data_IF_740840419455
#
_entry.id   IF_740840419455
#
_cell.length_a   1.000
_cell.length_b   1.000
_cell.length_c   1.000
_cell.angle_alpha   90.00
_cell.angle_beta   90.00
_cell.angle_gamma   90.00
#
_symmetry.space_group_name_H-M   'P 1'
#
loop_
_entity.id
_entity.type
_entity.pdbx_description
1 polymer ?
#
# COMPACT_ATOMS: atom_id res chain seq x y z
N UNK A 1 2.81 25.22 -31.53
CA UNK A 1 1.89 23.86 -31.37
C UNK A 1 0.64 24.78 -30.63
N UNK A 2 -0.53 23.33 -30.84
CA UNK A 2 -2.02 24.03 -30.18
C UNK A 2 -2.80 22.75 -30.03
N UNK A 3 -2.67 22.42 -28.47
CA UNK A 3 -3.36 21.09 -28.06
C UNK A 3 -5.27 21.60 -28.11
N UNK A 4 -5.53 20.67 -29.35
CA UNK A 4 -7.25 21.33 -29.59
C UNK A 4 -8.08 19.93 -28.13
N UNK A 5 -7.92 19.25 -28.05
CA UNK A 5 -8.73 18.05 -27.47
C UNK A 5 -7.80 17.30 -26.78
N UNK A 6 -7.96 16.38 -25.46
CA UNK A 6 -6.77 15.48 -24.89
C UNK A 6 -8.38 14.32 -24.51
N UNK A 7 -7.93 13.04 -25.38
CA UNK A 7 -8.95 12.25 -24.49
C UNK A 7 -8.45 11.10 -23.99
N UNK A 8 -8.89 10.41 -22.94
CA UNK A 8 -8.35 9.24 -22.30
C UNK A 8 -9.06 8.15 -22.68
N UNK A 9 -8.53 7.29 -23.01
CA UNK A 9 -9.45 5.82 -23.27
C UNK A 9 -8.70 5.09 -22.03
N UNK A 10 -9.88 3.88 -21.82
CA UNK A 10 -9.70 3.41 -20.59
C UNK A 10 -9.33 1.54 -20.62
N UNK A 11 -10.47 1.33 -21.95
CA UNK A 11 -10.76 0.18 -22.20
C UNK A 11 -10.16 -0.50 -23.85
N UNK A 12 -10.93 -1.50 -24.51
CA UNK A 12 -11.06 -1.77 -25.70
C UNK A 12 -11.00 -0.34 -26.35
N UNK A 13 -10.62 -0.07 -27.93
CA UNK A 13 -10.49 0.69 -28.55
C UNK A 13 -9.89 0.26 -29.49
N UNK A 14 -10.64 1.44 -31.35
CA UNK A 14 -10.18 1.09 -32.20
C UNK A 14 -8.36 1.57 -32.94
N UNK A 15 -7.94 2.24 -31.76
CA UNK A 15 -6.59 2.76 -31.91
C UNK A 15 -5.53 1.92 -31.85
N UNK A 16 -5.26 0.93 -30.84
CA UNK A 16 -4.95 -0.38 -30.81
C UNK A 16 -5.68 -1.53 -31.23
N UNK A 17 -5.33 -2.79 -31.12
CA UNK A 17 -5.73 -3.92 -31.37
C UNK A 17 -5.56 -4.95 -30.11
N UNK A 18 -4.63 -4.35 -29.19
CA UNK A 18 -4.06 -4.60 -27.83
C UNK A 18 -5.14 -4.15 -27.08
N UNK A 19 -5.20 -4.17 -25.62
CA UNK A 19 -6.00 -3.62 -24.87
C UNK A 19 -4.90 -2.56 -24.20
N UNK A 20 -4.60 -1.62 -24.86
CA UNK A 20 -4.05 -0.50 -24.40
C UNK A 20 -4.74 1.03 -23.65
N UNK A 21 -4.48 1.34 -22.69
CA UNK A 21 -5.08 2.26 -22.06
C UNK A 21 -3.82 3.57 -22.83
N UNK A 22 -4.93 4.71 -23.92
CA UNK A 22 -4.39 5.58 -24.44
C UNK A 22 -4.71 6.96 -23.95
N UNK A 23 -3.77 7.75 -24.43
CA UNK A 23 -4.13 9.46 -24.46
C UNK A 23 -4.09 9.39 -25.86
N UNK A 24 -5.46 10.32 -26.39
CA UNK A 24 -5.20 10.45 -27.63
C UNK A 24 -5.30 12.22 -27.75
N UNK A 25 -4.42 12.57 -28.19
CA UNK A 25 -4.61 14.22 -28.54
C UNK A 25 -4.59 14.62 -30.24
N UNK A 26 -5.50 15.85 -29.71
CA UNK A 26 -5.56 16.58 -30.88
C UNK A 26 -4.60 17.26 -30.63
N UNK A 27 -3.80 17.39 -32.18
CA UNK A 27 -2.85 18.27 -32.04
C UNK A 27 -2.58 19.60 -33.53
N UNK A 28 -3.03 20.44 -32.94
CA UNK A 28 -2.46 21.22 -34.37
C UNK A 28 -0.99 22.35 -34.76
N UNK A 29 -0.43 21.47 -35.29
CA UNK A 29 1.07 21.93 -35.16
C UNK A 29 1.60 23.24 -35.21
N UNK A 30 0.16 23.94 -36.21
CA UNK A 30 0.90 25.17 -36.35
C UNK A 30 2.23 25.62 -37.69
N UNK A 31 2.80 26.12 -37.40
CA UNK A 31 3.86 26.09 -38.49
C UNK A 31 4.89 25.47 -38.60
N UNK A 32 4.90 24.52 -37.07
CA UNK A 32 5.54 23.51 -37.36
C UNK A 32 5.14 22.42 -38.40
N UNK A 33 4.26 22.50 -39.22
CA UNK A 33 3.46 21.19 -39.86
C UNK A 33 4.21 20.72 -41.19
N UNK A 34 4.75 22.02 -41.71
CA UNK A 34 5.61 21.63 -42.83
C UNK A 34 7.29 21.76 -42.96
N UNK A 35 7.84 21.79 -41.43
CA UNK A 35 9.18 22.16 -41.33
C UNK A 35 9.67 20.53 -40.40
N UNK A 36 10.33 19.74 -41.14
CA UNK A 36 11.06 18.68 -40.54
C UNK A 36 11.68 18.88 -39.47
N UNK A 37 11.68 18.48 -38.27
CA UNK A 37 12.65 18.50 -37.02
C UNK A 37 14.39 18.53 -37.40
N UNK A 38 15.03 17.38 -38.30
CA UNK A 38 15.76 17.83 -38.44
C UNK A 38 16.60 18.96 -39.10
N UNK A 39 15.64 19.79 -39.80
CA UNK A 39 16.10 20.67 -40.75
C UNK A 39 16.23 22.22 -39.52
N UNK A 40 15.36 21.94 -38.43
CA UNK A 40 14.96 23.22 -37.16
C UNK A 40 16.43 23.54 -36.90
N UNK A 41 17.36 24.46 -36.93
CA UNK A 41 18.20 24.54 -36.59
C UNK A 41 18.73 24.27 -34.63
N UNK A 42 19.72 23.61 -34.29
CA UNK A 42 19.69 23.16 -32.70
C UNK A 42 19.06 22.12 -32.52
N UNK A 43 17.69 21.79 -33.23
CA UNK A 43 16.41 21.07 -32.51
C UNK A 43 17.16 19.55 -32.18
N UNK A 44 17.56 18.94 -33.23
CA UNK A 44 18.19 17.47 -32.50
C UNK A 44 19.32 17.60 -31.67
N UNK A 45 19.92 17.94 -31.38
CA UNK A 45 21.41 18.69 -30.37
C UNK A 45 20.64 18.54 -29.19
N UNK A 46 19.30 19.88 -29.04
CA UNK A 46 18.26 20.12 -28.01
C UNK A 46 17.55 19.02 -27.17
N UNK A 47 17.32 18.54 -27.84
CA UNK A 47 16.04 17.19 -27.54
C UNK A 47 17.09 16.07 -27.10
N UNK A 48 18.27 15.52 -27.76
CA UNK A 48 19.55 14.69 -27.23
C UNK A 48 19.73 14.96 -25.92
N UNK A 49 20.50 16.39 -25.66
CA UNK A 49 20.73 16.50 -24.56
C UNK A 49 20.04 16.89 -23.36
N UNK A 50 18.39 17.22 -23.80
CA UNK A 50 17.62 17.26 -22.56
C UNK A 50 16.62 15.85 -22.43
N UNK A 51 17.12 14.58 -23.49
CA UNK A 51 16.01 13.49 -22.88
C UNK A 51 17.10 12.42 -23.80
N UNK A 52 18.48 11.96 -23.56
CA UNK A 52 19.56 11.29 -23.98
C UNK A 52 18.62 9.74 -24.27
N UNK A 53 18.25 9.51 -23.41
CA UNK A 53 17.42 8.30 -23.21
C UNK A 53 17.01 7.81 -24.51
N UNK A 54 16.31 8.74 -25.24
CA UNK A 54 15.12 8.13 -26.75
C UNK A 54 16.60 7.63 -27.35
N UNK A 55 17.81 7.82 -27.33
CA UNK A 55 18.58 7.00 -28.22
C UNK A 55 18.54 5.69 -28.58
N UNK A 56 18.25 4.97 -26.84
CA UNK A 56 17.83 3.53 -26.86
C UNK A 56 16.27 3.22 -27.29
N UNK A 57 15.09 4.09 -27.49
CA UNK A 57 14.03 4.24 -28.08
C UNK A 57 13.83 3.46 -29.40
N UNK A 58 13.22 2.14 -29.45
CA UNK A 58 13.05 1.99 -30.99
C UNK A 58 11.67 2.05 -31.21
N UNK A 59 11.70 2.63 -32.69
CA UNK A 59 10.54 2.63 -33.81
C UNK A 59 9.59 1.45 -33.83
N UNK A 60 8.86 1.51 -34.41
CA UNK A 60 8.04 0.50 -34.89
C UNK A 60 8.31 -0.59 -36.32
N UNK A 61 9.53 -0.10 -36.62
CA UNK A 61 10.33 -0.90 -37.28
C UNK A 61 11.61 -1.76 -37.00
N UNK A 62 11.77 -1.50 -35.68
CA UNK A 62 13.36 -1.72 -34.99
C UNK A 62 14.13 -0.85 -35.47
N UNK A 63 14.06 0.40 -35.60
CA UNK A 63 14.97 1.13 -36.33
C UNK A 63 15.43 2.06 -34.70
N UNK A 64 16.30 2.59 -34.48
CA UNK A 64 16.14 3.83 -33.56
C UNK A 64 15.68 5.03 -33.68
N UNK A 65 15.61 5.07 -33.22
CA UNK A 65 14.35 7.00 -33.10
C UNK A 65 15.29 8.18 -33.09
N UNK A 66 16.13 7.91 -32.77
CA UNK A 66 17.48 8.91 -33.31
C UNK A 66 18.27 8.91 -33.99
N UNK A 67 18.07 7.77 -35.41
CA UNK A 67 19.07 7.87 -36.55
C UNK A 67 17.72 8.21 -37.10
N UNK A 68 16.59 8.02 -37.19
CA UNK A 68 15.23 8.01 -37.94
C UNK A 68 15.12 9.49 -38.16
N UNK A 69 15.01 10.36 -36.87
CA UNK A 69 15.21 11.87 -36.60
C UNK A 69 16.45 12.65 -37.43
N UNK A 70 17.42 12.49 -37.47
CA UNK A 70 18.30 12.56 -37.99
C UNK A 70 18.57 12.51 -39.63
N UNK A 71 18.21 11.37 -39.77
CA UNK A 71 17.72 11.18 -41.67
C UNK A 71 16.58 11.83 -41.60
N UNK A 72 15.47 12.53 -40.87
CA UNK A 72 14.99 13.14 -41.40
C UNK A 72 13.72 12.48 -42.26
N UNK A 73 13.82 11.46 -41.77
CA UNK A 73 12.32 10.20 -41.81
C UNK A 73 10.77 10.51 -40.52
N UNK A 74 11.10 11.47 -39.48
CA UNK A 74 10.25 11.75 -38.62
C UNK A 74 9.56 13.38 -38.57
N UNK A 75 8.52 13.35 -38.41
CA UNK A 75 7.24 14.56 -38.39
C UNK A 75 7.68 14.87 -36.49
N UNK A 76 7.21 15.90 -36.62
CA UNK A 76 6.66 16.56 -35.31
C UNK A 76 6.22 16.04 -34.47
N UNK A 77 4.84 15.61 -34.96
CA UNK A 77 3.88 15.13 -34.22
C UNK A 77 4.64 13.60 -34.02
N UNK A 78 5.13 12.68 -34.67
CA UNK A 78 5.89 11.64 -34.12
C UNK A 78 6.84 11.75 -33.24
N UNK A 79 7.93 12.79 -33.39
CA UNK A 79 8.53 13.44 -32.06
C UNK A 79 7.80 13.69 -30.61
N UNK A 80 7.11 14.28 -30.85
CA UNK A 80 5.51 15.02 -29.72
C UNK A 80 5.37 13.27 -28.85
N UNK A 81 5.08 12.31 -29.61
CA UNK A 81 4.37 11.26 -28.97
C UNK A 81 5.59 10.25 -28.01
N UNK A 82 7.01 10.25 -29.11
CA UNK A 82 8.11 9.13 -28.31
C UNK A 82 8.61 10.26 -27.27
N UNK A 83 8.60 11.72 -27.11
CA UNK A 83 8.93 12.75 -25.98
C UNK A 83 8.01 12.28 -24.75
N UNK A 84 6.85 12.45 -24.95
CA UNK A 84 5.47 11.84 -24.14
C UNK A 84 5.74 10.65 -23.20
N UNK A 85 5.87 9.57 -24.23
CA UNK A 85 6.70 7.83 -23.78
C UNK A 85 7.57 7.85 -22.91
N UNK A 86 8.34 9.00 -23.47
CA UNK A 86 9.56 8.85 -22.60
C UNK A 86 9.79 9.75 -21.08
N UNK A 87 8.68 10.54 -21.06
CA UNK A 87 8.84 11.48 -19.90
C UNK A 87 7.70 10.69 -19.03
N UNK A 88 7.42 9.99 -19.16
CA UNK A 88 6.38 8.56 -18.56
C UNK A 88 7.74 7.61 -18.10
N UNK A 89 8.28 7.27 -18.61
CA UNK A 89 9.37 6.17 -18.84
C UNK A 89 10.03 6.91 -17.62
N UNK A 90 10.87 7.83 -17.74
CA UNK A 90 11.76 7.98 -17.12
C UNK A 90 11.26 8.81 -15.57
N UNK A 91 10.18 8.73 -15.49
CA UNK A 91 9.25 9.25 -14.25
C UNK A 91 8.76 7.49 -13.46
N UNK A 92 9.23 6.27 -14.37
CA UNK A 92 8.94 5.59 -13.37
C UNK A 92 7.55 4.64 -14.07
N UNK A 93 7.11 5.42 -15.12
CA UNK A 93 6.02 4.75 -15.54
C UNK A 93 6.67 3.89 -17.07
N UNK A 94 6.71 3.07 -17.29
CA UNK A 94 7.13 2.44 -18.29
C UNK A 94 5.95 2.38 -19.28
N UNK A 95 6.13 2.74 -20.42
CA UNK A 95 5.06 2.78 -21.12
C UNK A 95 5.57 2.49 -22.90
N UNK A 96 4.98 1.58 -24.17
CA UNK A 96 5.83 1.34 -25.56
C UNK A 96 5.06 1.92 -26.33
N UNK A 97 3.73 1.90 -26.33
CA UNK A 97 2.90 1.61 -27.21
C UNK A 97 2.74 3.34 -27.93
N UNK A 98 2.80 3.53 -29.11
CA UNK A 98 2.29 4.97 -29.40
C UNK A 98 2.14 5.06 -30.96
N UNK A 99 1.34 5.55 -31.81
CA UNK A 99 0.86 6.02 -32.89
C UNK A 99 0.48 7.75 -33.64
N UNK A 100 1.04 7.83 -34.78
CA UNK A 100 0.20 9.36 -35.25
C UNK A 100 -0.90 8.68 -36.17
N UNK A 101 -1.75 9.90 -36.55
CA UNK A 101 -2.97 9.42 -37.51
C UNK A 101 -3.14 11.41 -37.75
N UNK A 102 -3.04 11.43 -39.42
CA UNK A 102 -3.38 12.76 -40.00
C UNK A 102 -4.94 12.77 -39.76
N UNK A 103 -5.21 14.14 -39.69
CA UNK A 103 -6.48 14.11 -39.83
C UNK A 103 -7.33 15.04 -41.20
N UNK A 104 -8.28 14.91 -41.27
CA UNK A 104 -8.62 15.87 -42.54
C UNK A 104 -8.56 17.54 -42.57
N UNK A 105 -8.22 18.25 -41.94
CA UNK A 105 -7.07 19.29 -41.14
C UNK A 105 -6.18 19.41 -41.30
N UNK A 106 -5.28 20.62 -42.42
CA UNK A 106 -3.99 20.02 -42.63
C UNK A 106 -3.48 20.72 -41.35
N UNK A 107 -2.34 19.80 -40.97
CA UNK A 107 -1.30 20.16 -40.21
C UNK A 107 -2.05 20.27 -38.95
N UNK A 108 -2.91 19.22 -38.67
CA UNK A 108 -3.99 18.48 -37.15
C UNK A 108 -3.43 17.33 -37.14
N UNK A 109 -2.98 16.90 -36.10
CA UNK A 109 -2.85 15.40 -36.35
C UNK A 109 -3.71 14.81 -34.80
N UNK A 110 -3.62 13.44 -34.75
CA UNK A 110 -3.80 12.42 -33.91
C UNK A 110 -2.54 11.95 -32.92
N UNK A 111 -1.97 12.35 -32.14
CA UNK A 111 -0.97 11.60 -31.85
C UNK A 111 -1.46 10.97 -30.18
N UNK A 112 -1.35 9.57 -30.73
CA UNK A 112 -1.32 8.92 -29.69
C UNK A 112 -0.33 8.41 -28.91
N UNK A 113 -0.64 7.74 -27.64
CA UNK A 113 0.39 6.93 -26.98
C UNK A 113 -0.37 6.47 -25.51
N UNK A 114 0.14 5.35 -24.96
CA UNK A 114 0.23 4.44 -24.15
C UNK A 114 0.58 5.65 -22.47
N UNK A 115 -0.70 5.00 -21.26
CA UNK A 115 -0.09 5.45 -20.10
C UNK A 115 -0.32 4.50 -19.13
N UNK A 116 -0.35 4.69 -18.03
CA UNK A 116 -0.11 3.76 -16.72
C UNK A 116 -1.32 4.63 -15.87
N UNK A 117 -1.09 6.33 -15.58
CA UNK A 117 -1.54 6.81 -14.66
C UNK A 117 -2.44 7.67 -15.92
N UNK A 118 -3.81 7.79 -15.76
CA UNK A 118 -4.59 8.69 -16.28
C UNK A 118 -4.15 10.15 -16.61
N UNK A 119 -4.12 11.19 -15.69
CA UNK A 119 -3.29 12.34 -15.08
C UNK A 119 -1.87 12.46 -15.71
N UNK A 120 -1.13 11.79 -15.07
CA UNK A 120 0.31 11.55 -15.77
C UNK A 120 0.29 11.59 -17.19
N UNK A 121 -0.32 10.57 -17.76
CA UNK A 121 -0.06 10.69 -19.26
C UNK A 121 -0.80 12.18 -20.31
N UNK A 122 -2.14 12.83 -19.83
CA UNK A 122 -2.28 14.26 -19.74
C UNK A 122 -1.44 15.09 -19.28
N UNK A 123 -0.84 14.63 -18.78
CA UNK A 123 0.37 16.04 -18.24
C UNK A 123 1.34 15.61 -19.16
N UNK A 124 2.10 14.24 -19.45
CA UNK A 124 3.02 13.66 -20.41
C UNK A 124 3.03 14.78 -21.99
N UNK A 125 1.30 14.63 -21.90
CA UNK A 125 1.15 15.19 -23.53
C UNK A 125 1.59 16.43 -23.52
N UNK A 126 1.17 17.42 -22.43
CA UNK A 126 1.53 19.07 -22.41
C UNK A 126 2.32 19.08 -22.52
N UNK A 127 3.46 18.53 -21.53
CA UNK A 127 5.34 18.54 -21.33
C UNK A 127 6.11 18.39 -22.67
N UNK A 128 5.29 17.26 -23.35
CA UNK A 128 5.85 16.92 -24.33
C UNK A 128 5.65 17.99 -25.36
N UNK A 129 4.64 18.70 -26.00
CA UNK A 129 4.22 19.49 -26.63
C UNK A 129 4.97 20.94 -26.64
N UNK A 130 5.32 21.33 -25.04
CA UNK A 130 6.56 22.28 -24.26
C UNK A 130 7.88 22.20 -24.62
N UNK A 131 7.99 20.69 -24.29
CA UNK A 131 9.59 20.52 -24.42
C UNK A 131 9.67 20.85 -26.06
N UNK A 132 8.86 20.09 -26.87
CA UNK A 132 9.19 20.16 -28.43
C UNK A 132 8.94 21.62 -28.74
N UNK A 133 8.56 22.58 -28.34
CA UNK A 133 8.25 24.01 -28.68
C UNK A 133 9.20 24.62 -28.16
N UNK A 134 9.46 24.69 -27.07
CA UNK A 134 10.93 25.35 -26.39
C UNK A 134 12.23 24.76 -27.29
N UNK A 135 12.48 23.71 -27.80
CA UNK A 135 13.75 23.56 -28.46
C UNK A 135 13.47 23.72 -29.86
N UNK A 136 12.43 23.66 -30.63
CA UNK A 136 11.96 24.40 -31.76
C UNK A 136 12.59 26.24 -31.81
N UNK A 137 11.88 26.55 -30.94
CA UNK A 137 12.26 28.01 -30.76
C UNK A 137 13.34 28.56 -30.22
N UNK A 138 13.98 27.85 -29.55
CA UNK A 138 15.40 28.50 -28.41
C UNK A 138 16.68 27.43 -28.41
N UNK A 139 16.27 26.17 -29.39
CA UNK A 139 17.13 25.48 -29.42
C UNK A 139 17.91 24.32 -27.91
N UNK A 140 17.15 24.91 -26.89
CA UNK A 140 16.80 23.89 -25.84
C UNK A 140 15.93 24.10 -24.88
N UNK A 141 15.58 22.49 -23.92
CA UNK A 141 14.74 23.25 -22.81
C UNK A 141 15.84 23.17 -21.68
N UNK A 142 15.23 24.20 -20.72
CA UNK A 142 15.39 24.49 -19.01
C UNK A 142 15.92 23.40 -18.23
N UNK A 143 17.02 22.51 -17.49
CA UNK A 143 16.81 21.51 -16.91
C UNK A 143 15.91 21.46 -15.64
N UNK A 144 15.63 22.86 -15.24
CA UNK A 144 15.03 22.74 -13.96
C UNK A 144 13.41 22.39 -14.64
N UNK A 145 13.00 23.34 -15.75
CA UNK A 145 11.93 22.35 -16.57
C UNK A 145 11.22 21.17 -16.35
N UNK A 146 13.01 20.50 -16.77
CA UNK A 146 12.58 18.81 -17.23
C UNK A 146 12.17 18.23 -15.47
N UNK A 147 12.57 18.75 -14.98
CA UNK A 147 13.13 18.20 -13.42
C UNK A 147 12.07 18.33 -13.21
N UNK A 148 10.86 19.59 -13.36
CA UNK A 148 9.99 20.01 -12.55
C UNK A 148 8.65 18.87 -13.51
N UNK A 149 9.06 18.49 -15.01
CA UNK A 149 7.99 17.89 -15.42
C UNK A 149 8.19 16.54 -14.62
N UNK A 150 9.26 16.00 -14.71
CA UNK A 150 9.23 14.81 -13.95
C UNK A 150 8.96 14.44 -13.02
N UNK A 151 8.97 15.34 -11.56
CA UNK A 151 8.35 15.64 -10.16
C UNK A 151 6.97 15.61 -10.54
N UNK A 152 6.35 16.31 -11.00
CA UNK A 152 5.12 16.28 -11.39
C UNK A 152 4.46 14.89 -11.92
N UNK A 153 5.09 14.35 -13.31
CA UNK A 153 4.81 13.20 -13.36
C UNK A 153 5.13 11.82 -11.84
N UNK A 154 6.02 11.98 -11.46
CA UNK A 154 6.27 10.59 -10.50
C UNK A 154 5.15 11.37 -9.51
N UNK A 155 4.74 12.14 -9.47
CA UNK A 155 3.70 13.01 -7.96
C UNK A 155 2.13 11.62 -8.79
N UNK A 156 1.81 12.22 -9.77
CA UNK A 156 0.70 12.27 -10.53
C UNK A 156 0.80 10.60 -10.49
N UNK A 157 1.91 9.85 -10.53
CA UNK A 157 1.92 8.22 -11.05
C UNK A 157 1.89 7.75 -9.59
N UNK A 158 2.29 8.35 -8.75
CA UNK A 158 2.22 7.75 -7.11
C UNK A 158 0.57 7.73 -6.67
N UNK A 159 0.00 9.28 -7.07
CA UNK A 159 -1.25 9.25 -6.62
C UNK A 159 -2.20 8.21 -7.22
N UNK A 160 -1.89 7.93 -8.10
CA UNK A 160 -2.44 6.80 -9.16
C UNK A 160 -2.25 5.09 -9.11
N UNK A 161 -0.91 5.59 -8.28
CA UNK A 161 -0.93 4.11 -7.51
C UNK A 161 -1.57 3.16 -6.75
N UNK A 162 -2.22 1.85 -7.33
CA UNK A 162 -2.51 0.80 -6.07
C UNK A 162 -1.99 0.86 -4.90
N UNK A 163 -2.52 0.53 -3.83
CA UNK A 163 -2.08 0.20 -2.59
C UNK A 163 -2.04 -1.51 -2.93
N UNK A 164 -0.73 -1.74 -2.38
CA UNK A 164 -0.09 -3.07 -2.15
C UNK A 164 -1.62 -4.54 -2.04
N UNK A 165 -1.99 -3.87 -1.42
CA UNK A 165 -3.13 -5.26 -1.21
C UNK A 165 -4.38 -5.32 -2.67
N UNK A 166 -4.77 -3.71 -3.06
CA UNK A 166 -5.22 -4.27 -4.17
C UNK A 166 -4.45 -4.35 -5.64
N UNK A 167 -3.10 -3.79 -5.22
CA UNK A 167 -2.34 -4.29 -6.37
C UNK A 167 -2.63 -6.28 -6.38
N UNK A 168 -2.11 -6.55 -5.35
CA UNK A 168 -2.41 -8.14 -5.52
C UNK A 168 -4.08 -9.04 -5.90
N UNK A 169 -4.66 -8.03 -5.98
CA UNK A 169 -5.99 -8.25 -6.26
C UNK A 169 -5.80 -7.60 -7.84
N UNK A 170 -5.60 -6.94 -8.31
CA UNK A 170 -5.84 -6.73 -9.83
C UNK A 170 -4.85 -7.37 -10.34
N UNK A 171 -3.47 -7.60 -10.27
CA UNK A 171 -2.52 -8.79 -10.87
C UNK A 171 -3.02 -10.27 -10.63
N UNK A 172 -3.62 -10.64 -9.86
CA UNK A 172 -4.16 -12.13 -9.79
C UNK A 172 -5.73 -12.10 -10.88
N UNK A 173 -6.16 -10.95 -10.76
CA UNK A 173 -7.43 -10.85 -11.92
C UNK A 173 -6.62 -10.61 -13.29
N UNK A 174 -6.16 -10.42 -13.50
CA UNK A 174 -5.04 -9.90 -14.95
C UNK A 174 -4.41 -11.19 -15.33
N UNK A 175 -3.53 -11.83 -14.39
CA UNK A 175 -3.25 -13.01 -14.46
C UNK A 175 -4.31 -13.97 -15.07
N UNK A 176 -5.43 -14.11 -14.54
CA UNK A 176 -6.56 -15.10 -15.29
C UNK A 176 -7.19 -14.44 -16.48
N UNK A 177 -6.41 -13.32 -17.07
CA UNK A 177 -7.25 -12.57 -17.90
C UNK A 177 -8.78 -11.79 -18.16
N UNK A 178 -9.22 -11.58 -16.57
CA UNK A 178 -9.81 -10.75 -16.21
C UNK A 178 -9.52 -8.95 -16.32
N UNK A 179 -10.64 -8.65 -17.21
CA UNK A 179 -10.11 -6.74 -17.21
C UNK A 179 -11.00 -6.27 -16.12
N UNK A 180 -9.95 -5.18 -15.75
CA UNK A 180 -10.69 -4.49 -14.66
C UNK A 180 -10.11 -2.81 -15.43
N UNK A 181 -11.06 -1.73 -14.57
CA UNK A 181 -11.23 -0.86 -14.22
C UNK A 181 -10.80 -0.05 -13.32
N UNK A 182 -10.62 1.24 -12.99
CA UNK A 182 -10.29 2.32 -12.41
C UNK A 182 -11.71 2.82 -12.50
N UNK A 183 -12.64 3.45 -11.39
CA UNK A 183 -13.89 4.12 -11.78
C UNK A 183 -13.95 5.24 -10.62
N UNK A 184 -13.96 6.40 -11.50
CA UNK A 184 -13.61 7.86 -10.89
C UNK A 184 -12.16 7.95 -10.20
N UNK A 185 -12.44 9.14 -9.15
CA UNK A 185 -11.05 9.45 -8.33
C UNK A 185 -10.91 8.91 -7.30
N UNK A 186 -11.59 7.46 -7.02
CA UNK A 186 -11.31 7.00 -5.51
C UNK A 186 -11.04 5.85 -6.20
N UNK A 187 -10.26 5.14 -5.06
CA UNK A 187 -9.58 4.17 -5.29
C UNK A 187 -10.79 2.66 -5.83
N UNK A 188 -11.62 3.02 -6.42
CA UNK A 188 -12.79 2.04 -6.08
C UNK A 188 -12.25 1.43 -8.20
N UNK A 189 -12.27 -0.14 -7.73
CA UNK A 189 -11.85 -1.20 -8.83
C UNK A 189 -12.79 -1.90 -9.40
N UNK A 190 -13.43 -1.52 -10.67
CA UNK A 190 -13.87 -2.89 -11.14
C UNK A 190 -13.11 -3.77 -11.97
N UNK A 191 -13.73 -4.99 -11.42
CA UNK A 191 -13.28 -6.34 -11.98
C UNK A 191 -14.06 -7.02 -13.21
N UNK A 192 -14.33 -7.59 -13.95
CA UNK A 192 -14.73 -7.93 -14.94
C UNK A 192 -16.22 -7.10 -15.62
N UNK A 193 -16.79 -7.42 -16.49
CA UNK A 193 -17.86 -6.81 -16.91
C UNK A 193 -19.44 -7.39 -17.02
N UNK A 194 -19.99 -6.63 -17.59
CA UNK A 194 -21.54 -7.01 -17.11
C UNK A 194 -22.05 -7.79 -16.03
N UNK A 195 -22.55 -8.56 -16.18
CA UNK A 195 -23.32 -9.81 -15.07
C UNK A 195 -22.33 -10.46 -14.46
N UNK A 196 -20.78 -10.25 -14.81
CA UNK A 196 -19.62 -10.86 -13.84
C UNK A 196 -18.94 -9.70 -13.44
N UNK A 197 -19.12 -8.98 -13.26
CA UNK A 197 -18.12 -7.67 -12.65
C UNK A 197 -18.78 -7.85 -11.36
N UNK A 198 -17.24 -7.04 -10.56
CA UNK A 198 -17.08 -7.35 -9.26
C UNK A 198 -16.74 -6.00 -8.92
N UNK A 199 -16.29 -5.07 -7.56
CA UNK A 199 -16.44 -4.13 -7.42
C UNK A 199 -15.51 -4.11 -6.19
N UNK A 200 -14.70 -3.45 -5.72
CA UNK A 200 -13.46 -3.72 -4.76
C UNK A 200 -12.96 -2.03 -4.50
N UNK A 201 -12.98 -2.25 -3.09
CA UNK A 201 -12.60 -0.61 -2.57
C UNK A 201 -11.46 -1.36 -1.66
N UNK A 202 -9.99 -1.15 -1.94
CA UNK A 202 -8.94 -1.72 -1.08
C UNK A 202 -8.77 -3.27 -0.95
N UNK A 203 -9.17 -3.76 0.15
CA UNK A 203 -9.63 -5.39 0.29
C UNK A 203 -11.33 -5.67 0.71
N UNK A 204 -11.96 -4.58 0.63
CA UNK A 204 -13.49 -4.70 0.95
C UNK A 204 -14.12 -5.03 -0.92
N UNK A 205 -15.22 -5.93 -0.35
CA UNK A 205 -15.83 -6.42 -1.90
C UNK A 205 -16.94 -5.95 -1.89
N UNK A 206 -17.71 -5.65 -3.01
CA UNK A 206 -19.38 -5.87 -3.42
C UNK A 206 -20.05 -6.73 -2.52
N UNK A 207 -19.29 -7.37 -2.02
CA UNK A 207 -20.04 -8.62 -1.14
C UNK A 207 -20.21 -8.20 0.48
N UNK A 208 -18.94 -7.57 0.58
CA UNK A 208 -19.36 -7.26 2.35
C UNK A 208 -19.97 -6.62 2.85
N UNK A 209 -20.47 -6.83 3.86
CA UNK A 209 -22.17 -5.44 4.41
C UNK A 209 -21.44 -5.02 5.16
N UNK A 210 -22.21 -3.90 4.79
CA UNK A 210 -21.76 -2.52 5.40
C UNK A 210 -22.27 -2.66 6.66
N UNK A 211 -23.21 -3.32 7.51
CA UNK A 211 -23.11 -3.40 9.07
C UNK A 211 -21.95 -4.18 9.37
N UNK A 212 -21.33 -5.34 8.48
CA UNK A 212 -20.28 -5.81 9.50
C UNK A 212 -18.92 -5.15 9.24
N UNK A 213 -19.02 -4.15 8.50
CA UNK A 213 -17.84 -3.34 8.48
C UNK A 213 -18.20 -2.31 9.56
N UNK A 214 -19.38 -1.68 9.58
CA UNK A 214 -19.34 -0.72 10.93
C UNK A 214 -19.28 -1.66 12.44
N UNK A 215 -20.26 -3.03 12.29
CA UNK A 215 -19.78 -4.47 13.63
C UNK A 215 -18.22 -4.01 13.96
N UNK A 216 -17.62 -3.93 12.89
CA UNK A 216 -16.05 -4.70 12.85
C UNK A 216 -14.94 -3.47 13.83
N UNK A 217 -15.77 -1.98 12.96
CA UNK A 217 -14.95 -0.95 13.53
C UNK A 217 -15.73 -0.63 14.97
N UNK A 218 -16.89 -1.50 15.78
CA UNK A 218 -17.32 -1.33 17.34
C UNK A 218 -16.55 -2.08 17.57
N UNK A 219 -15.99 -2.09 18.60
CA UNK A 219 -14.76 -2.92 19.05
C UNK A 219 -15.69 -3.50 20.32
N UNK A 220 -16.66 -3.26 21.17
CA UNK A 220 -17.17 -3.20 22.41
C UNK A 220 -18.54 -4.38 21.35
N UNK A 221 -19.04 -3.78 20.35
CA UNK A 221 -20.21 -4.84 20.24
C UNK A 221 -19.57 -5.75 19.17
N UNK A 222 -18.14 -5.71 18.48
CA UNK A 222 -17.81 -7.15 18.03
C UNK A 222 -17.80 -7.94 18.96
N UNK A 223 -16.69 -7.50 20.19
CA UNK A 223 -16.68 -8.48 20.96
C UNK A 223 -17.84 -9.28 21.57
N UNK A 224 -18.73 -8.65 22.10
CA UNK A 224 -20.17 -9.17 23.11
C UNK A 224 -20.63 -9.69 21.89
N UNK A 225 -20.86 -9.69 20.87
CA UNK A 225 -21.38 -10.55 19.95
C UNK A 225 -20.64 -11.57 19.50
N UNK A 226 -19.85 -11.41 19.60
CA UNK A 226 -18.41 -12.84 19.31
C UNK A 226 -18.59 -13.63 20.90
N UNK A 227 -18.91 -12.88 21.78
CA UNK A 227 -18.88 -13.79 23.08
C UNK A 227 -20.32 -14.52 23.02
N UNK A 228 -21.20 -14.16 22.58
CA UNK A 228 -22.06 -14.47 23.04
C UNK A 228 -22.78 -15.72 21.59
N UNK A 229 -21.91 -15.80 20.75
CA UNK A 229 -21.68 -17.02 19.64
C UNK A 229 -20.44 -17.87 20.74
N UNK A 230 -19.76 -17.75 21.42
CA UNK A 230 -18.82 -18.97 22.21
C UNK A 230 -17.65 -18.70 22.09
N UNK A 231 -17.04 -17.56 20.80
CA UNK A 231 -16.15 -17.28 20.39
C UNK A 231 -15.01 -16.80 21.68
N UNK A 232 -13.66 -17.29 22.07
CA UNK A 232 -13.22 -17.30 22.91
C UNK A 232 -12.77 -15.32 22.50
N UNK A 233 -12.87 -14.67 23.68
CA UNK A 233 -12.78 -12.91 23.22
C UNK A 233 -11.65 -12.64 24.66
N UNK A 234 -11.00 -11.34 24.54
CA UNK A 234 -10.53 -11.21 26.01
C UNK A 234 -11.78 -10.62 26.83
N UNK A 235 -11.78 -10.94 28.11
CA UNK A 235 -12.48 -10.41 29.16
C UNK A 235 -12.87 -9.03 29.46
N UNK A 236 -13.23 -8.06 29.48
CA UNK A 236 -13.38 -6.45 29.50
C UNK A 236 -14.14 -5.84 29.63
N UNK A 237 -13.92 -4.49 30.41
CA UNK A 237 -15.04 -3.36 30.24
C UNK A 237 -14.72 -1.88 30.17
N UNK A 238 -15.70 -1.37 29.79
CA UNK A 238 -15.60 0.08 29.33
C UNK A 238 -15.40 1.05 29.95
N UNK A 239 -14.47 1.94 30.52
CA UNK A 239 -14.82 3.04 31.27
C UNK A 239 -14.54 4.35 30.66
N UNK A 240 -15.48 5.17 31.73
CA UNK A 240 -15.78 7.02 31.25
C UNK A 240 -14.87 7.37 32.31
N UNK A 241 -14.99 7.31 33.29
CA UNK A 241 -14.35 7.72 34.26
C UNK A 241 -13.02 6.89 35.29
N UNK A 242 -11.92 7.55 36.19
CA UNK A 242 -11.06 6.59 36.73
C UNK A 242 -11.52 6.38 37.98
N UNK A 243 -12.46 6.39 38.42
CA UNK A 243 -13.53 5.87 39.97
C UNK A 243 -13.66 4.44 39.52
N UNK A 244 -13.38 4.15 38.63
CA UNK A 244 -14.07 2.78 37.62
C UNK A 244 -13.03 1.74 37.38
N UNK A 245 -11.57 2.49 37.29
CA UNK A 245 -10.53 1.41 37.06
C UNK A 245 -10.75 0.37 37.82
N UNK A 246 -10.46 0.35 39.31
CA UNK A 246 -9.97 -0.60 40.37
C UNK A 246 -11.50 -1.91 40.21
N UNK A 247 -12.75 -0.89 40.07
CA UNK A 247 -13.42 -2.21 39.88
C UNK A 247 -13.68 -2.93 38.31
N UNK A 248 -12.66 -2.25 37.39
CA UNK A 248 -12.88 -2.37 35.70
C UNK A 248 -11.61 -3.92 35.90
N UNK A 249 -10.55 -3.68 36.86
CA UNK A 249 -9.42 -4.91 36.98
C UNK A 249 -9.73 -5.68 37.56
N UNK A 250 -10.61 -5.41 38.88
CA UNK A 250 -11.14 -6.59 39.47
C UNK A 250 -12.07 -7.63 38.51
N UNK A 251 -13.33 -6.95 38.11
CA UNK A 251 -14.14 -7.24 36.75
C UNK A 251 -13.65 -8.29 35.91
N UNK A 252 -12.42 -7.97 35.42
CA UNK A 252 -11.98 -9.13 34.29
C UNK A 252 -10.57 -10.05 34.90
N UNK A 253 -10.73 -10.06 36.45
CA UNK A 253 -9.86 -11.24 37.21
C UNK A 253 -8.59 -10.86 37.48
N UNK A 254 -8.17 -9.51 38.14
CA UNK A 254 -7.12 -8.94 38.42
C UNK A 254 -6.19 -8.70 37.05
N UNK A 255 -4.80 -8.08 38.03
CA UNK A 255 -3.71 -8.47 36.86
C UNK A 255 -3.31 -9.47 36.41
N UNK A 256 -2.37 -9.80 35.67
CA UNK A 256 -2.02 -8.74 34.62
C UNK A 256 -3.38 -7.89 33.50
N UNK A 257 -3.37 -7.02 33.09
CA UNK A 257 -4.57 -6.58 32.34
C UNK A 257 -3.80 -5.89 31.14
N UNK A 258 -4.51 -4.88 30.17
CA UNK A 258 -4.37 -4.60 29.07
C UNK A 258 -5.09 -3.18 29.12
N UNK A 259 -4.85 -1.99 29.23
CA UNK A 259 -5.71 -0.76 28.97
C UNK A 259 -5.29 0.33 27.80
N UNK A 260 -6.56 0.24 26.74
CA UNK A 260 -6.92 0.55 25.43
C UNK A 260 -7.71 1.66 25.43
N UNK A 261 -7.67 3.12 24.52
CA UNK A 261 -8.48 3.72 24.46
C UNK A 261 -9.08 3.24 23.34
N UNK A 262 -11.30 3.19 23.61
CA UNK A 262 -11.95 2.84 22.94
C UNK A 262 -11.63 3.32 21.44
N UNK A 263 -11.80 4.09 20.85
CA UNK A 263 -11.47 4.70 19.80
C UNK A 263 -10.18 5.10 18.99
N UNK A 264 -9.16 4.04 19.57
CA UNK A 264 -8.10 4.19 18.93
C UNK A 264 -7.61 3.97 17.84
N UNK A 265 -6.42 4.00 17.02
CA UNK A 265 -6.02 3.05 15.95
C UNK A 265 -4.42 3.46 16.11
N UNK A 266 -3.67 2.15 15.31
CA UNK A 266 -2.60 1.94 14.94
C UNK A 266 -2.17 1.61 16.85
N UNK A 267 -2.62 1.34 17.66
CA UNK A 267 -1.83 1.11 19.23
C UNK A 267 -1.43 1.91 19.41
N UNK A 268 -2.15 3.21 19.30
CA UNK A 268 -1.75 4.95 20.32
C UNK A 268 -2.48 4.42 21.48
N UNK A 269 -1.75 4.96 22.64
CA UNK A 269 -2.09 4.84 23.72
C UNK A 269 -2.71 3.11 24.63
N UNK A 270 -2.08 2.25 23.71
CA UNK A 270 -2.56 1.01 24.86
C UNK A 270 -1.59 0.50 25.42
N UNK A 271 -1.37 0.03 26.34
CA UNK A 271 -0.84 -0.37 27.53
C UNK A 271 -0.77 -1.81 27.66
N UNK A 272 -0.11 -2.95 27.78
CA UNK A 272 -0.28 -4.11 27.76
C UNK A 272 0.96 -4.55 28.71
N UNK A 273 0.15 -5.94 29.37
CA UNK A 273 1.42 -6.80 30.68
C UNK A 273 1.28 -5.68 31.45
N UNK A 274 0.19 -5.13 32.14
CA UNK A 274 0.26 -4.11 33.45
C UNK A 274 0.41 -4.94 34.68
N UNK A 275 0.99 -4.68 35.65
CA UNK A 275 1.07 -5.64 36.52
C UNK A 275 0.74 -4.97 38.40
N UNK A 276 0.57 -3.46 37.98
CA UNK A 276 0.78 -2.90 39.28
C UNK A 276 0.02 -1.89 39.20
N UNK A 277 -0.82 -0.91 40.04
CA UNK A 277 -1.93 -0.24 40.08
C UNK A 277 -1.32 1.01 39.31
N UNK A 278 -0.14 1.69 40.25
CA UNK A 278 0.61 2.80 39.47
C UNK A 278 1.07 2.65 38.06
N UNK A 279 1.31 1.34 37.09
CA UNK A 279 1.23 1.44 35.56
C UNK A 279 0.07 1.38 34.80
N UNK A 280 -1.10 1.12 35.88
CA UNK A 280 -2.31 1.28 35.22
C UNK A 280 -3.01 2.26 35.01
N UNK A 281 -2.68 3.61 36.25
CA UNK A 281 -2.96 4.59 36.61
C UNK A 281 -2.31 5.80 35.08
N UNK A 282 -1.07 5.21 34.98
CA UNK A 282 -0.25 5.96 34.10
C UNK A 282 -1.09 5.77 32.56
N UNK A 283 -1.51 4.06 32.66
CA UNK A 283 -2.09 3.18 31.43
C UNK A 283 -3.67 4.26 31.01
N UNK A 284 -3.82 4.13 32.08
CA UNK A 284 -5.69 5.10 31.81
C UNK A 284 -5.00 6.68 31.14
N UNK A 285 -4.83 7.40 32.16
CA UNK A 285 -4.60 8.81 31.54
C UNK A 285 -3.94 8.68 29.94
N UNK A 286 -2.63 7.81 29.68
CA UNK A 286 -1.86 7.98 28.48
C UNK A 286 -3.69 7.15 27.10
N UNK A 287 -4.45 6.58 27.76
CA UNK A 287 -5.64 5.95 26.55
C UNK A 287 -6.47 7.28 26.92
N UNK A 288 -6.79 7.43 27.99
CA UNK A 288 -8.05 8.72 27.86
C UNK A 288 -7.89 9.45 27.06
N UNK A 289 -6.20 9.96 27.00
CA UNK A 289 -6.36 11.64 26.30
C UNK A 289 -5.79 11.26 24.63
N UNK A 290 -6.28 9.83 24.42
CA UNK A 290 -5.90 8.81 23.27
C UNK A 290 -7.48 8.94 22.75
N UNK A 291 -8.66 8.76 23.25
CA UNK A 291 -9.82 8.23 22.97
C UNK A 291 -10.45 9.57 22.68
N UNK A 292 -11.06 9.84 21.61
CA UNK A 292 -12.22 10.69 20.92
C UNK A 292 -13.21 11.05 22.39
N UNK A 293 -13.62 9.82 22.66
CA UNK A 293 -14.88 9.58 23.55
C UNK A 293 -14.53 9.85 25.04
N UNK A 294 -13.25 10.04 25.87
CA UNK A 294 -12.75 9.44 26.73
C UNK A 294 -12.21 8.39 27.48
N UNK A 295 -13.78 7.18 26.38
CA UNK A 295 -14.05 6.12 27.01
C UNK A 295 -12.44 5.22 26.96
N UNK A 296 -11.85 4.31 28.21
CA UNK A 296 -11.04 3.05 27.86
C UNK A 296 -11.29 1.63 27.92
N UNK A 297 -10.83 1.26 27.44
CA UNK A 297 -10.83 -0.04 27.72
C UNK A 297 -10.23 -0.90 28.67
N UNK A 298 -10.38 -1.57 29.65
CA UNK A 298 -9.77 -2.39 30.32
C UNK A 298 -10.41 -3.84 30.18
N UNK A 299 -9.08 -4.73 29.90
CA UNK A 299 -8.85 -5.82 29.66
C UNK A 299 -7.94 -6.79 30.46
N UNK A 300 -8.34 -8.01 30.61
CA UNK A 300 -7.28 -9.30 31.21
C UNK A 300 -6.23 -9.45 30.14
N UNK A 301 -5.03 -9.21 30.07
CA UNK A 301 -3.59 -9.28 29.70
C UNK A 301 -3.85 -10.86 29.25
N UNK A 302 -3.74 -11.13 28.05
CA UNK A 302 -3.54 -12.63 27.07
C UNK A 302 -2.04 -12.72 26.66
N UNK A 303 -1.23 -13.29 27.55
CA UNK A 303 0.07 -14.25 26.64
C UNK A 303 0.06 -14.81 25.59
N UNK A 304 0.77 -14.18 24.66
CA UNK A 304 1.23 -15.43 23.55
C UNK A 304 1.88 -14.84 22.43
N UNK A 305 1.66 -15.21 21.54
CA UNK A 305 2.08 -14.51 20.02
C UNK A 305 0.88 -14.11 19.36
N UNK A 306 0.60 -13.02 18.49
CA UNK A 306 -0.09 -12.02 17.68
C UNK A 306 0.11 -12.85 16.41
N UNK A 307 -1.05 -13.28 15.73
CA UNK A 307 -1.15 -14.02 14.51
C UNK A 307 -2.62 -13.21 13.93
N UNK A 308 -2.20 -13.08 12.33
CA UNK A 308 -3.52 -12.40 11.45
C UNK A 308 -3.80 -13.80 10.99
N UNK A 309 -5.39 -13.87 11.32
CA UNK A 309 -5.58 -14.86 10.02
C UNK A 309 -6.65 -14.29 9.09
N UNK A 310 -5.78 -14.48 7.59
CA UNK A 310 -6.88 -13.80 6.82
C UNK A 310 -7.41 -15.05 6.69
N UNK A 311 -9.28 -14.49 6.28
CA UNK A 311 -9.90 -15.14 5.75
C UNK A 311 -10.76 -14.62 4.22
N UNK A 312 -10.80 -15.41 3.22
CA UNK A 312 -11.16 -14.62 2.07
C UNK A 312 -12.50 -15.96 1.61
N UNK A 313 -13.68 -15.62 1.12
CA UNK A 313 -14.86 -16.14 1.03
C UNK A 313 -14.76 -17.65 1.22
N UNK A 314 -14.76 -17.28 2.77
CA UNK A 314 -15.27 -18.30 3.74
C UNK A 314 -14.14 -19.24 4.26
N UNK A 315 -12.69 -19.02 3.54
CA UNK A 315 -11.72 -19.85 3.84
C UNK A 315 -10.64 -19.27 4.13
N UNK A 316 -9.97 -20.01 5.33
CA UNK A 316 -8.73 -19.02 5.64
C UNK A 316 -7.19 -19.26 4.52
N UNK A 317 -7.38 -17.70 4.14
CA UNK A 317 -6.35 -17.88 2.83
C UNK A 317 -4.73 -17.49 3.56
N UNK A 318 -4.45 -17.43 4.17
CA UNK A 318 -2.86 -17.09 4.98
C UNK A 318 -3.06 -16.80 6.49
N UNK A 319 -2.00 -17.53 7.34
CA UNK A 319 -1.54 -17.00 8.84
C UNK A 319 -0.04 -16.68 8.79
N UNK A 320 -0.47 -15.03 9.50
CA UNK A 320 0.98 -14.39 9.75
C UNK A 320 0.60 -14.32 11.05
N UNK A 321 2.13 -14.88 11.72
CA UNK A 321 2.16 -14.20 13.10
C UNK A 321 3.34 -12.68 12.82
N UNK A 322 2.56 -11.63 13.77
CA UNK A 322 3.25 -10.67 14.00
C UNK A 322 3.93 -10.49 15.11
N UNK A 323 5.36 -10.06 14.89
CA UNK A 323 6.37 -9.43 15.56
C UNK A 323 6.51 -8.14 15.91
N UNK A 324 6.60 -7.83 17.31
CA UNK A 324 7.10 -6.06 17.10
C UNK A 324 8.32 -6.12 16.51
N UNK A 325 8.72 -4.57 16.04
CA UNK A 325 9.99 -4.52 16.01
C UNK A 325 11.28 -4.04 17.39
N UNK A 326 12.40 -4.86 17.03
CA UNK A 326 13.21 -5.83 17.89
C UNK A 326 14.22 -5.78 16.91
N UNK A 327 15.23 -5.86 17.79
CA UNK A 327 16.80 -5.66 17.18
C UNK A 327 16.98 -6.97 17.77
N UNK A 328 18.14 -7.97 17.67
CA UNK A 328 18.74 -8.95 17.86
C UNK A 328 20.42 -8.55 18.34
N UNK A 329 20.53 -8.91 19.41
CA UNK A 329 22.09 -8.20 20.03
C UNK A 329 23.56 -9.31 18.99
N UNK A 330 24.19 -9.16 18.84
CA UNK A 330 24.90 -9.55 18.26
C UNK A 330 26.49 -9.52 19.29
N UNK A 331 26.55 -9.01 20.87
CA UNK A 331 27.41 -9.18 21.88
C UNK A 331 28.61 -8.00 21.57
N UNK A 332 28.43 -7.04 20.10
CA UNK A 332 29.15 -6.08 19.76
C UNK A 332 28.54 -4.62 19.97
N UNK A 333 27.94 -4.66 18.78
CA UNK A 333 27.02 -3.60 18.66
C UNK A 333 25.87 -2.43 19.54
N UNK A 334 25.93 -1.99 19.98
CA UNK A 334 24.88 -0.71 20.83
C UNK A 334 23.37 -0.95 19.56
N UNK A 335 22.64 -0.46 20.93
CA UNK A 335 20.70 -0.99 19.71
C UNK A 335 21.16 0.32 19.00
N UNK A 336 21.01 1.19 19.36
CA UNK A 336 21.50 2.31 18.38
C UNK A 336 21.65 1.59 16.80
N UNK A 337 23.32 0.94 16.71
CA UNK A 337 24.44 0.58 15.81
C UNK A 337 23.23 -0.33 14.96
N UNK A 338 22.84 -1.29 16.23
CA UNK A 338 22.05 -2.51 15.29
C UNK A 338 20.41 -2.48 14.92
N UNK A 339 19.74 -0.79 15.03
CA UNK A 339 18.69 -0.40 14.45
C UNK A 339 19.07 -0.35 13.00
N UNK A 340 20.43 1.10 12.92
CA UNK A 340 20.87 1.04 11.46
C UNK A 340 21.32 -0.22 10.55
N UNK A 341 21.51 -0.96 11.67
CA UNK A 341 21.91 -2.04 10.64
C UNK A 341 20.42 -2.77 9.72
N UNK A 342 19.19 -3.14 10.66
CA UNK A 342 18.09 -3.66 10.23
C UNK A 342 17.41 -2.47 8.88
N UNK A 343 17.84 -1.28 9.46
CA UNK A 343 17.34 -0.53 8.60
C UNK A 343 17.64 -0.13 7.14
N UNK A 344 18.90 -0.70 7.19
CA UNK A 344 19.70 -1.03 5.52
C UNK A 344 19.23 -1.84 4.79
N UNK A 345 18.53 -2.74 5.40
CA UNK A 345 17.51 -4.25 4.74
C UNK A 345 17.33 -2.97 3.60
N UNK A 346 17.70 -3.45 1.65
CA UNK A 346 16.81 -2.69 0.63
C UNK A 346 15.12 -2.86 0.93
N UNK A 347 14.43 -3.71 1.53
CA UNK A 347 13.23 -3.99 1.33
C UNK A 347 12.20 -3.19 2.51
N UNK A 348 13.32 -2.51 3.36
CA UNK A 348 12.78 -1.69 4.12
C UNK A 348 12.42 -0.14 3.59
N UNK A 349 11.51 0.98 3.72
CA UNK A 349 11.53 1.74 3.84
C UNK A 349 10.55 2.45 4.73
N UNK A 350 10.11 4.11 4.02
CA UNK A 350 9.38 4.87 4.83
C UNK A 350 7.93 4.49 4.30
N UNK A 351 6.77 4.24 4.76
CA UNK A 351 5.29 4.25 4.54
C UNK A 351 5.14 3.09 4.70
N UNK A 352 3.94 3.15 3.38
CA UNK A 352 3.07 1.84 3.11
C UNK A 352 3.63 0.95 2.03
N UNK A 353 4.52 2.16 1.28
CA UNK A 353 5.00 1.63 -0.48
C UNK A 353 5.79 0.53 -0.38
N UNK A 354 6.72 0.49 1.01
CA UNK A 354 7.59 -0.62 0.82
C UNK A 354 7.34 -1.85 1.58
N UNK A 355 8.18 -2.99 0.90
CA UNK A 355 7.17 -4.11 1.66
C UNK A 355 7.65 -4.39 3.21
N UNK A 356 8.66 -3.71 3.35
CA UNK A 356 8.78 -3.47 4.81
C UNK A 356 9.01 -2.22 5.40
N UNK A 357 8.67 -1.69 6.97
CA UNK A 357 8.51 -0.38 7.27
C UNK A 357 9.80 -0.48 8.13
N UNK A 358 10.53 0.99 8.20
CA UNK A 358 11.79 1.01 8.68
C UNK A 358 11.27 1.25 10.20
N UNK A 359 12.47 0.95 11.32
CA UNK A 359 11.97 1.21 12.56
C UNK A 359 12.19 2.94 12.86
N UNK A 360 11.34 3.36 13.31
CA UNK A 360 11.56 4.78 13.98
C UNK A 360 10.97 4.79 15.41
N UNK A 361 12.64 5.42 15.93
CA UNK A 361 12.24 5.79 17.68
C UNK A 361 11.10 7.07 17.58
N UNK A 362 10.56 6.82 18.69
CA UNK A 362 9.33 7.67 19.09
C UNK A 362 9.58 7.58 20.90
N UNK A 363 8.68 8.43 21.40
CA UNK A 363 8.81 8.58 22.47
C UNK A 363 8.12 7.28 23.10
N UNK A 364 7.23 6.41 23.00
CA UNK A 364 7.03 5.10 23.27
C UNK A 364 8.00 4.23 23.34
N UNK A 365 9.41 4.32 22.20
CA UNK A 365 10.37 3.51 22.07
C UNK A 365 11.17 3.60 23.18
N UNK A 366 11.11 4.60 23.47
CA UNK A 366 12.05 5.35 24.60
C UNK A 366 11.56 4.79 25.94
N UNK A 367 10.36 4.73 26.12
CA UNK A 367 9.34 4.16 27.76
C UNK A 367 9.65 2.91 27.72
N UNK A 368 9.84 2.08 26.64
CA UNK A 368 9.85 0.76 26.49
C UNK A 368 11.36 0.54 27.04
N UNK A 369 12.39 1.01 26.16
CA UNK A 369 13.69 0.78 26.08
C UNK A 369 13.90 0.77 28.02
N UNK A 370 13.17 1.57 28.68
CA UNK A 370 13.76 2.20 30.12
C UNK A 370 12.99 0.90 30.85
N UNK A 371 11.45 0.55 30.77
CA UNK A 371 11.33 -0.91 31.24
C UNK A 371 11.88 -2.14 30.74
N UNK A 372 12.44 -2.41 29.82
CA UNK A 372 14.04 -2.91 29.65
C UNK A 372 14.90 -3.36 30.69
N UNK A 373 15.10 -1.55 30.53
CA UNK A 373 16.13 -1.22 31.90
C UNK A 373 17.25 -1.10 30.51
N UNK A 374 17.27 -0.96 29.14
CA UNK A 374 18.04 -0.20 28.16
C UNK A 374 18.19 1.16 27.66
N UNK A 375 19.49 1.68 27.36
CA UNK A 375 19.64 2.28 26.32
C UNK A 375 20.05 2.31 25.22
N UNK A 376 19.89 3.60 24.30
CA UNK A 376 20.12 3.31 22.86
C UNK A 376 22.03 2.91 22.84
N UNK A 377 22.66 3.50 23.62
CA UNK A 377 24.35 2.75 23.94
C UNK A 377 24.18 1.42 24.42
N UNK A 378 23.44 0.64 24.82
CA UNK A 378 23.64 -0.64 25.50
C UNK A 378 23.97 -1.61 24.21
N UNK A 379 24.88 -2.40 24.80
CA UNK A 379 24.96 -3.62 23.97
C UNK A 379 24.61 -5.13 24.41
N UNK A 380 24.12 -5.33 23.38
CA UNK A 380 23.09 -6.79 24.18
C UNK A 380 23.91 -7.82 23.81
N UNK A 381 23.75 -8.66 24.89
CA UNK A 381 24.16 -9.95 24.36
C UNK A 381 24.03 -11.10 23.44
N UNK A 382 24.60 -11.49 22.77
CA UNK A 382 24.41 -12.50 21.63
C UNK A 382 23.11 -13.55 21.48
N UNK A 383 22.40 -12.81 20.34
CA UNK A 383 21.12 -13.93 20.83
C UNK A 383 19.74 -12.97 21.32
N UNK A 384 20.40 -11.89 22.11
CA UNK A 384 19.46 -11.20 22.97
C UNK A 384 18.38 -10.44 22.43
N UNK A 385 16.90 -10.32 22.18
CA UNK A 385 16.24 -9.61 22.19
C UNK A 385 16.09 -8.30 22.64
N UNK A 386 15.92 -7.47 22.07
CA UNK A 386 15.11 -5.85 22.53
C UNK A 386 14.12 -5.47 21.68
N UNK A 387 12.94 -5.55 22.38
CA UNK A 387 11.65 -5.08 21.91
C UNK A 387 11.78 -3.35 21.55
N UNK A 388 11.43 -2.74 20.68
CA UNK A 388 11.57 -1.23 20.20
C UNK A 388 9.43 -1.20 19.77
N UNK A 389 8.84 -1.77 20.14
CA UNK A 389 7.27 -1.41 19.79
C UNK A 389 7.22 -2.32 21.00
N UNK A 390 5.79 -2.07 21.70
CA UNK A 390 5.21 -2.95 22.37
C UNK A 390 4.24 -3.76 21.61
N UNK A 391 3.55 -3.19 20.51
CA UNK A 391 2.53 -3.76 19.50
C UNK A 391 3.01 -4.35 18.40
N UNK A 392 2.92 -5.33 17.80
CA UNK A 392 3.18 -5.59 16.75
C UNK A 392 2.43 -5.37 15.20
N UNK A 393 2.85 -4.08 14.99
CA UNK A 393 2.37 -3.53 13.85
C UNK A 393 3.24 -3.81 12.90
N UNK A 394 2.83 -3.83 11.52
CA UNK A 394 4.11 -3.47 10.95
C UNK A 394 4.36 -2.27 10.22
N UNK A 395 3.44 -1.44 10.66
CA UNK A 395 3.76 -0.04 9.64
C UNK A 395 5.03 0.90 10.64
N UNK A 396 4.97 0.17 11.84
CA UNK A 396 6.14 0.53 12.58
C UNK A 396 7.19 -0.19 12.83
N UNK A 397 7.77 -0.99 12.10
CA UNK A 397 8.73 -1.87 12.01
C UNK A 397 8.68 -2.92 12.24
N UNK A 398 7.51 -3.32 12.74
CA UNK A 398 7.49 -5.33 13.21
C UNK A 398 7.73 -5.76 11.80
N UNK A 399 7.79 -7.21 12.06
CA UNK A 399 7.92 -8.42 10.98
C UNK A 399 6.89 -9.10 11.26
N UNK A 400 6.75 -10.10 10.34
CA UNK A 400 5.80 -10.99 9.53
C UNK A 400 6.76 -12.40 9.12
N UNK A 401 5.83 -13.38 10.10
CA UNK A 401 5.91 -14.77 10.02
C UNK A 401 4.85 -15.52 9.34
N UNK A 402 5.49 -16.30 8.18
CA UNK A 402 4.00 -16.92 7.32
C UNK A 402 3.90 -18.05 8.67
N UNK A 403 2.30 -18.37 8.80
CA UNK A 403 2.29 -19.77 9.89
C UNK A 403 0.92 -20.46 9.26
N UNK A 404 0.65 -19.90 7.71
CA UNK A 404 -0.46 -21.17 7.19
C UNK A 404 -0.47 -22.03 7.32
N UNK A 405 0.45 -22.96 7.30
CA UNK A 405 0.61 -24.79 6.99
C UNK A 405 0.80 -25.33 8.21
N UNK A 406 0.95 -23.98 9.52
CA UNK A 406 0.83 -24.44 10.99
C UNK A 406 -0.44 -24.60 11.97
N UNK A 407 -1.65 -23.56 11.20
CA UNK A 407 -2.62 -23.17 12.62
C UNK A 407 -3.29 -24.57 12.41
N UNK A 408 -4.26 -24.75 13.58
CA UNK A 408 -4.86 -26.31 13.71
C UNK A 408 -6.27 -25.82 13.05
N UNK A 409 -7.06 -27.20 12.65
CA UNK A 409 -8.11 -27.10 12.10
C UNK A 409 -9.10 -26.56 12.99
N UNK A 410 -9.32 -26.22 13.84
CA UNK A 410 -10.27 -25.57 14.84
C UNK A 410 -10.36 -24.43 14.72
N UNK A 411 -8.88 -23.97 14.78
CA UNK A 411 -9.04 -22.60 14.64
C UNK A 411 -8.71 -21.86 13.49
N UNK A 412 -8.78 -22.58 12.42
CA UNK A 412 -9.32 -22.38 10.91
C UNK A 412 -11.40 -22.28 10.95
N UNK A 413 -11.46 -23.50 11.73
CA UNK A 413 -13.12 -22.70 11.90
C UNK A 413 -13.42 -21.90 12.51
N UNK A 414 -12.66 -21.73 13.57
CA UNK A 414 -12.95 -20.70 14.55
C UNK A 414 -12.79 -19.23 13.65
N UNK A 415 -12.42 -19.18 13.13
CA UNK A 415 -11.47 -17.88 12.30
C UNK A 415 -13.00 -17.74 11.43
N UNK A 416 -13.06 -18.78 10.50
CA UNK A 416 -14.05 -19.33 9.42
C UNK A 416 -15.70 -18.32 9.69
N UNK A 417 -15.97 -19.49 10.93
CA UNK A 417 -16.74 -18.47 12.03
C UNK A 417 -16.90 -17.42 12.67
N UNK A 418 -16.20 -16.54 12.86
CA UNK A 418 -15.87 -15.16 13.11
C UNK A 418 -15.84 -14.36 11.90
N UNK A 419 -15.32 -14.52 11.07
CA UNK A 419 -15.88 -13.63 9.89
C UNK A 419 -17.45 -13.69 9.31
N UNK A 420 -18.05 -15.16 9.31
CA UNK A 420 -19.52 -15.38 9.15
C UNK A 420 -20.42 -14.41 10.04
N UNK A 421 -20.26 -14.17 11.27
CA UNK A 421 -20.78 -13.96 12.51
C UNK A 421 -20.98 -12.38 12.05
N UNK A 422 -19.60 -11.56 11.73
CA UNK A 422 -19.43 -10.00 11.74
C UNK A 422 -19.79 -9.86 10.66
N UNK A 423 -20.24 -10.67 8.79
CA UNK A 423 -20.73 -10.93 7.82
C UNK A 423 -20.12 -10.30 7.08
N UNK A 424 -18.12 -10.65 7.23
CA UNK A 424 -17.54 -9.79 6.24
C UNK A 424 -17.20 -11.14 5.34
N UNK A 425 -16.95 -10.76 4.43
CA UNK A 425 -16.52 -11.86 2.96
C UNK A 425 -15.18 -11.81 2.98
N UNK A 426 -14.23 -10.84 3.43
CA UNK A 426 -12.85 -10.83 3.94
C UNK A 426 -12.68 -10.40 5.05
N UNK A 427 -11.86 -11.00 6.06
CA UNK A 427 -11.39 -10.86 7.31
C UNK A 427 -10.53 -10.87 7.63
N UNK A 428 -9.46 -9.72 8.13
CA UNK A 428 -8.41 -10.21 8.93
C UNK A 428 -8.95 -10.19 10.47
N UNK A 429 -8.42 -11.43 11.19
CA UNK A 429 -8.65 -11.53 12.19
C UNK A 429 -7.44 -11.91 13.36
N UNK A 430 -7.28 -11.01 14.04
CA UNK A 430 -6.32 -11.21 15.50
C UNK A 430 -6.35 -11.70 16.47
N UNK A 431 -5.56 -12.63 16.48
CA UNK A 431 -5.74 -14.10 17.53
C UNK A 431 -4.62 -13.76 18.33
N UNK A 432 -4.12 -14.20 19.64
CA UNK A 432 -3.45 -13.56 20.70
C UNK A 432 -3.44 -15.50 21.26
N UNK A 433 -2.21 -16.11 21.12
CA UNK A 433 -2.28 -17.62 21.35
C UNK A 433 -0.90 -18.11 21.64
N UNK A 434 -0.76 -18.60 22.45
CA UNK A 434 0.68 -19.66 23.03
C UNK A 434 1.16 -20.08 21.79
N UNK A 435 0.41 -20.91 20.94
CA UNK A 435 0.45 -21.79 20.52
C UNK A 435 -0.37 -22.02 19.05
N UNK A 436 -0.67 -21.58 17.73
CA UNK A 436 -1.81 -21.61 16.38
C UNK A 436 -1.63 -22.76 16.30
N UNK A 437 -0.81 -23.67 16.59
CA UNK A 437 -0.94 -25.12 15.63
C UNK A 437 -1.98 -25.92 17.10
N UNK A 438 -2.14 -25.44 17.89
CA UNK A 438 -3.09 -26.28 18.92
C UNK A 438 -4.26 -25.41 19.01
N UNK A 439 -5.50 -26.12 19.32
CA UNK A 439 -6.93 -25.69 19.35
C UNK A 439 -6.60 -23.99 20.55
N UNK A 440 -7.58 -23.53 20.06
CA UNK A 440 -7.31 -21.83 21.28
C UNK A 440 -7.60 -22.35 22.52
N UNK A 441 -8.89 -23.19 22.36
CA UNK A 441 -9.51 -23.56 23.92
C UNK A 441 -8.98 -24.42 24.78
N UNK A 442 -7.83 -25.11 24.44
CA UNK A 442 -6.41 -26.10 25.14
C UNK A 442 -5.39 -24.90 25.51
N UNK A 443 -4.91 -23.99 25.13
CA UNK A 443 -3.70 -23.20 24.81
C UNK A 443 -4.35 -21.72 25.98
N UNK A 444 -5.50 -21.53 25.85
CA UNK A 444 -6.15 -20.48 26.68
C UNK A 444 -5.93 -18.81 25.17
N UNK A 445 -5.80 -19.16 24.26
CA UNK A 445 -5.87 -18.20 22.96
C UNK A 445 -7.22 -17.58 22.89
N UNK A 446 -7.48 -16.50 22.67
CA UNK A 446 -7.94 -15.69 22.03
C UNK A 446 -8.15 -14.22 20.76
N UNK A 447 -9.45 -14.65 20.56
CA UNK A 447 -9.70 -13.55 18.97
C UNK A 447 -9.81 -12.08 19.88
N UNK A 448 -8.87 -11.15 19.57
CA UNK A 448 -8.78 -9.88 19.76
C UNK A 448 -9.70 -8.96 19.14
N UNK A 449 -9.06 -8.57 17.51
CA UNK A 449 -10.15 -7.83 16.84
C UNK A 449 -10.19 -8.24 15.84
N UNK A 450 -11.46 -7.79 14.96
CA UNK A 450 -11.61 -8.24 13.40
C UNK A 450 -11.23 -7.31 12.57
N UNK A 451 -10.74 -7.17 11.69
CA UNK A 451 -10.55 -5.88 10.56
C UNK A 451 -11.55 -6.68 9.26
N UNK A 452 -12.31 -5.50 9.00
CA UNK A 452 -13.01 -5.38 7.45
C UNK A 452 -12.23 -5.46 6.09
N UNK A 453 -11.14 -4.63 6.22
CA UNK A 453 -10.12 -4.11 5.11
C UNK A 453 -8.42 -4.78 5.33
N UNK A 454 -8.42 -5.83 5.69
CA UNK A 454 -6.84 -6.63 6.48
C UNK A 454 -5.65 -6.25 5.15
N UNK A 455 -4.79 -5.36 5.46
CA UNK A 455 -3.53 -5.60 4.34
C UNK A 455 -3.40 -7.19 4.52
N UNK A 456 -2.63 -7.01 2.95
CA UNK A 456 -2.41 -8.48 2.44
C UNK A 456 -0.84 -8.52 2.41
N UNK A 457 -0.15 -7.70 2.96
CA UNK A 457 1.70 -7.24 2.68
C UNK A 457 2.24 -8.14 3.50
N UNK A 458 1.52 -8.97 4.66
CA UNK A 458 2.11 -9.22 5.83
C UNK A 458 2.00 -10.97 4.98
N UNK A 459 1.23 -11.31 4.42
CA UNK A 459 0.89 -12.54 3.65
C UNK A 459 1.30 -12.61 2.33
N UNK A 460 1.53 -11.71 1.89
CA UNK A 460 2.31 -11.43 -0.10
C UNK A 460 3.99 -11.36 0.39
N UNK A 461 4.20 -10.78 1.02
CA UNK A 461 5.73 -10.56 1.06
C UNK A 461 6.17 -10.49 2.91
N UNK A 462 6.26 -12.01 3.41
CA UNK A 462 6.54 -12.63 4.50
C UNK A 462 8.07 -11.98 4.65
N UNK A 463 8.36 -11.94 6.61
CA UNK A 463 9.58 -11.55 6.32
C UNK A 463 10.08 -12.94 6.52
N UNK A 464 9.66 -13.50 6.80
CA UNK A 464 9.74 -15.29 7.15
C UNK A 464 8.90 -16.24 6.55
N UNK A 465 9.26 -17.60 5.99
CA UNK A 465 8.77 -18.03 5.57
C UNK A 465 7.48 -17.96 4.11
N UNK A 466 6.53 -18.64 3.67
CA UNK A 466 6.63 -18.71 2.18
C UNK A 466 5.69 -16.73 1.81
N UNK A 467 5.46 -16.75 0.87
CA UNK A 467 4.58 -15.43 -0.18
C UNK A 467 3.63 -16.84 -0.11
N UNK A 468 2.52 -15.80 0.00
CA UNK A 468 0.67 -16.36 -0.39
C UNK A 468 0.21 -15.63 -1.63
N UNK A 469 -0.08 -15.80 -2.21
CA UNK A 469 -0.98 -15.73 -3.32
C UNK A 469 -2.36 -15.69 -2.69
N UNK A 470 -2.78 -14.62 -1.90
CA UNK A 470 -4.24 -14.41 -1.32
C UNK A 470 -5.08 -13.62 -2.36
N UNK A 471 -4.12 -12.97 -3.20
CA UNK A 471 -5.41 -12.22 -4.22
C UNK A 471 -6.09 -13.32 -5.32
N UNK A 472 -5.37 -14.41 -5.03
CA UNK A 472 -6.06 -15.52 -5.93
C UNK A 472 -7.19 -16.01 -5.88
N UNK A 473 -7.39 -16.04 -4.35
CA UNK A 473 -8.61 -16.57 -3.83
C UNK A 473 -9.71 -15.34 -3.37
N UNK A 474 -9.38 -14.72 -4.21
CA UNK A 474 -10.63 -13.26 -4.00
C UNK A 474 -10.97 -13.62 -5.70
#
# INVERSE_FOLDING_TARGET
MKILKIQTLQGPNYWSIQDHKLIVVRLDLQDLSDRKPNRISGFVKGLTEALPSLGDRECDLGEKFLDRLQDGCLWMEEVVEHVALELQTLAGMPVSFSRTRKTATRGVYYVIFEYQAPEAGRYAARAAVRLCESIADKGRYHPDDLRQDLQDLQRLGAEAALGPSTEAIVKAAEARGIPWLRLGARFLIQLGYGAYQHRIQATQSDRTSILGIELAGDKEGTKRILQDAGVPVPRGMTISYFDELENAIDAVGGFPVAIKPLDGNHGRGVALDINTWRDAEAAYDAASVVSKSRAVIVERYYTGRDHRVLVIDGKVAAVAERVPAHVLGDGRSTINELIEMVNRNPRRGQGHDNVMTRIELDRSSFELLRQQRYSLDTVLREGEICYLRATANLSTGGIAIDRTDEIHSDNIYLAVRVAKIIGLDIAGIDIVTPDISRPLAEVGGVVVEVNAAPGFRMHTHPSQGLSRPVGKQF
#
